data_IF_908295689744
#
_entry.id   IF_908295689744
#
_cell.length_a   1.000
_cell.length_b   1.000
_cell.length_c   1.000
_cell.angle_alpha   90.00
_cell.angle_beta   90.00
_cell.angle_gamma   90.00
#
_symmetry.space_group_name_H-M   'P 1'
#
loop_
_entity.id
_entity.type
_entity.pdbx_description
1 polymer ?
#
# COMPACT_ATOMS: atom_id res chain seq x y z
N UNK A 1 -22.85 -0.04 23.91
CA UNK A 1 -21.94 -0.25 23.14
C UNK A 1 -22.30 -1.33 22.15
N UNK A 2 -22.12 -0.77 21.12
CA UNK A 2 -22.53 -1.60 19.44
C UNK A 2 -21.14 -2.78 19.31
N UNK A 3 -20.04 -3.05 20.08
CA UNK A 3 -19.03 -4.07 19.57
C UNK A 3 -18.71 -3.95 18.81
N UNK A 4 -18.44 -2.93 17.73
CA UNK A 4 -17.78 -2.59 16.58
C UNK A 4 -16.24 -2.69 17.22
N UNK A 5 -15.01 -2.70 16.69
CA UNK A 5 -13.36 -2.18 17.19
C UNK A 5 -13.66 -0.92 16.20
N UNK A 6 -12.45 -0.29 16.69
CA UNK A 6 -12.46 1.49 16.47
C UNK A 6 -11.27 1.37 15.84
N UNK A 7 -10.45 2.02 15.09
CA UNK A 7 -9.65 2.52 14.17
C UNK A 7 -8.43 3.69 14.74
N UNK A 8 -7.10 3.55 15.32
CA UNK A 8 -6.24 4.50 15.54
C UNK A 8 -5.45 5.07 14.78
N UNK A 9 -5.36 5.84 14.08
CA UNK A 9 -3.90 6.22 13.54
C UNK A 9 -2.76 5.82 14.07
N UNK A 10 -2.00 5.20 13.33
CA UNK A 10 -0.60 4.71 13.15
C UNK A 10 0.48 4.87 12.62
N UNK A 11 0.34 5.19 10.93
CA UNK A 11 1.38 5.75 10.58
C UNK A 11 0.93 6.11 8.78
N UNK A 12 2.05 6.43 8.13
CA UNK A 12 1.81 7.19 6.88
C UNK A 12 2.99 6.24 5.92
N UNK A 13 2.59 5.38 4.64
CA UNK A 13 3.45 5.06 4.25
C UNK A 13 3.28 6.26 2.44
N UNK A 14 4.35 6.31 2.17
CA UNK A 14 4.48 6.61 0.76
C UNK A 14 5.59 5.96 -0.14
N UNK A 15 5.01 4.92 -1.03
CA UNK A 15 5.77 4.38 -1.87
C UNK A 15 5.93 4.77 -3.43
N UNK A 16 6.66 4.67 -4.13
CA UNK A 16 6.80 5.37 -5.37
C UNK A 16 6.79 4.30 -6.14
N UNK A 17 5.95 4.09 -7.27
CA UNK A 17 6.03 3.02 -8.44
C UNK A 17 6.52 2.99 -9.62
N UNK A 18 7.04 2.13 -10.32
CA UNK A 18 7.55 2.20 -11.70
C UNK A 18 5.91 1.98 -12.46
N UNK A 19 6.00 2.44 -13.38
CA UNK A 19 5.51 2.05 -15.04
C UNK A 19 4.85 0.46 -14.91
N UNK A 20 3.84 0.08 -14.36
CA UNK A 20 3.34 -1.24 -14.54
C UNK A 20 3.93 -2.19 -15.99
N UNK A 21 3.93 -3.34 -15.67
CA UNK A 21 4.38 -4.34 -16.49
C UNK A 21 3.04 -5.34 -16.81
N UNK A 22 2.71 -5.28 -17.74
CA UNK A 22 1.55 -6.26 -18.42
C UNK A 22 1.59 -7.65 -18.68
N UNK A 23 1.59 -8.30 -17.24
CA UNK A 23 1.32 -10.16 -17.72
C UNK A 23 0.41 -10.69 -18.85
N UNK A 24 -1.01 -9.77 -18.57
CA UNK A 24 -1.93 -10.41 -19.40
C UNK A 24 -2.87 -11.06 -18.79
N UNK A 25 -3.48 -12.07 -19.72
CA UNK A 25 -4.95 -12.89 -19.03
C UNK A 25 -4.20 -14.03 -18.91
N UNK A 26 -4.82 -14.63 -17.65
CA UNK A 26 -3.94 -15.57 -16.83
C UNK A 26 -4.64 -16.54 -17.42
N UNK A 27 -4.22 -18.46 -17.44
CA UNK A 27 -4.74 -19.55 -17.69
C UNK A 27 -6.64 -19.59 -16.30
N UNK A 28 -6.20 -19.17 -15.17
CA UNK A 28 -7.20 -18.63 -14.03
C UNK A 28 -8.19 -18.00 -14.42
N UNK A 29 -8.22 -17.34 -15.75
CA UNK A 29 -9.13 -16.24 -16.06
C UNK A 29 -8.53 -15.07 -15.36
N UNK A 30 -9.36 -13.53 -15.49
CA UNK A 30 -8.61 -12.30 -15.17
C UNK A 30 -7.39 -12.23 -15.71
N UNK A 31 -7.06 -10.90 -15.64
CA UNK A 31 -5.68 -10.10 -16.33
C UNK A 31 -4.79 -9.38 -15.26
N UNK A 32 -3.48 -9.87 -14.93
CA UNK A 32 -2.28 -9.35 -14.24
C UNK A 32 -1.38 -8.52 -14.36
N UNK A 33 -1.35 -7.54 -13.34
CA UNK A 33 -0.13 -6.43 -13.67
C UNK A 33 0.57 -6.49 -12.78
N UNK A 34 2.17 -5.90 -12.85
CA UNK A 34 2.67 -5.96 -11.96
C UNK A 34 3.52 -4.47 -11.85
N UNK A 35 3.35 -3.89 -11.00
CA UNK A 35 3.81 -2.71 -10.71
C UNK A 35 5.30 -2.79 -9.53
N UNK A 36 6.41 -2.36 -9.48
CA UNK A 36 7.52 -2.76 -9.02
C UNK A 36 7.26 -1.14 -7.99
N UNK A 37 8.08 -1.66 -6.66
CA UNK A 37 8.05 -0.65 -5.97
C UNK A 37 9.42 0.16 -5.62
N UNK A 38 9.83 1.16 -6.31
CA UNK A 38 11.27 1.90 -6.48
C UNK A 38 11.52 2.29 -5.56
N UNK A 39 10.73 2.97 -4.41
CA UNK A 39 11.42 3.66 -3.22
C UNK A 39 10.06 3.94 -2.23
N UNK A 40 10.28 4.31 -0.83
CA UNK A 40 9.24 3.77 -0.34
C UNK A 40 9.72 4.90 1.14
N UNK A 41 8.51 5.47 1.92
CA UNK A 41 8.65 6.22 3.26
C UNK A 41 7.92 5.64 3.79
N UNK A 42 7.72 4.80 5.06
CA UNK A 42 6.92 4.66 6.26
C UNK A 42 7.21 5.33 7.89
N UNK A 43 6.48 6.19 8.09
CA UNK A 43 6.49 6.64 9.39
C UNK A 43 5.13 6.57 10.21
N UNK A 44 5.75 6.02 11.80
CA UNK A 44 4.32 6.47 12.37
C UNK A 44 4.16 7.67 12.94
N UNK A 45 2.90 7.38 13.18
CA UNK A 45 2.31 9.14 13.84
C UNK A 45 2.79 9.41 14.80
N UNK A 46 3.06 10.47 15.56
CA UNK A 46 4.15 11.48 16.80
C UNK A 46 3.75 10.59 18.16
N UNK A 47 2.56 10.08 18.17
CA UNK A 47 2.16 9.63 19.86
C UNK A 47 2.05 7.68 19.83
N UNK A 48 2.42 7.18 18.47
CA UNK A 48 3.27 5.90 18.42
C UNK A 48 4.36 5.16 19.06
N UNK A 49 4.38 4.41 19.92
CA UNK A 49 5.49 4.11 20.82
C UNK A 49 5.39 2.73 20.75
N UNK A 50 6.57 2.06 20.18
CA UNK A 50 7.96 2.50 19.87
C UNK A 50 7.22 2.61 18.52
N UNK A 51 8.58 4.23 18.04
CA UNK A 51 7.78 4.56 16.45
C UNK A 51 8.70 4.05 15.76
N UNK A 52 7.81 3.72 14.42
CA UNK A 52 8.92 3.29 12.89
C UNK A 52 9.18 4.06 12.32
N UNK A 53 10.17 4.28 11.44
CA UNK A 53 10.55 4.62 10.85
C UNK A 53 11.68 3.82 9.63
N UNK A 54 10.87 3.97 8.41
CA UNK A 54 11.80 3.07 7.53
C UNK A 54 11.90 3.90 5.75
N UNK A 55 12.77 4.31 6.11
CA UNK A 55 13.49 4.89 5.02
C UNK A 55 13.55 4.60 3.70
N UNK A 56 13.71 3.37 3.35
CA UNK A 56 13.78 2.56 2.18
C UNK A 56 13.11 1.75 1.67
N UNK A 57 12.94 1.13 0.44
CA UNK A 57 12.65 -0.48 0.23
C UNK A 57 13.88 -1.21 -0.28
N UNK A 58 14.12 -2.71 0.19
CA UNK A 58 15.12 -3.42 -0.38
C UNK A 58 14.87 -3.97 -2.00
N UNK A 59 13.21 -4.59 -1.98
CA UNK A 59 12.99 -4.76 -2.89
C UNK A 59 11.16 -4.55 -2.45
N UNK A 60 10.39 -4.69 -3.52
CA UNK A 60 9.09 -4.51 -3.36
C UNK A 60 8.03 -5.02 -4.90
N UNK A 61 7.25 -5.08 -5.29
CA UNK A 61 6.10 -4.92 -6.24
C UNK A 61 4.70 -5.85 -5.69
N UNK A 62 3.59 -5.39 -6.10
CA UNK A 62 2.43 -5.40 -6.46
C UNK A 62 1.51 -6.36 -7.13
N UNK A 63 1.60 -7.65 -7.02
CA UNK A 63 0.47 -8.32 -8.31
C UNK A 63 -0.30 -8.16 -8.58
N UNK A 64 -1.33 -7.51 -9.08
CA UNK A 64 -2.71 -6.63 -9.02
C UNK A 64 -3.35 -7.64 -10.39
N UNK A 65 -4.27 -7.86 -9.53
CA UNK A 65 -5.09 -8.97 -10.73
C UNK A 65 -6.41 -7.65 -10.68
N UNK A 66 -7.17 -7.87 -12.13
CA UNK A 66 -8.45 -6.99 -12.41
C UNK A 66 -9.80 -7.82 -12.16
N UNK A 67 -10.55 -7.76 -11.50
CA UNK A 67 -11.76 -8.44 -11.64
C UNK A 67 -12.34 -8.73 -12.87
N UNK A 68 -12.89 -9.44 -13.50
CA UNK A 68 -14.04 -9.90 -14.69
C UNK A 68 -14.74 -8.54 -14.98
N UNK A 69 -15.35 -7.90 -14.46
CA UNK A 69 -15.66 -6.83 -14.63
C UNK A 69 -15.48 -5.59 -15.20
N UNK A 70 -14.31 -5.68 -14.71
CA UNK A 70 -13.47 -4.51 -14.21
C UNK A 70 -13.80 -3.08 -13.17
N UNK A 71 -14.24 -3.42 -12.54
CA UNK A 71 -15.41 -2.63 -11.34
C UNK A 71 -14.00 -2.02 -10.20
N UNK A 72 -13.16 -3.55 -10.29
CA UNK A 72 -12.29 -3.37 -8.71
C UNK A 72 -10.55 -3.92 -9.34
N UNK A 73 -9.76 -3.72 -8.57
CA UNK A 73 -8.17 -4.50 -8.63
C UNK A 73 -8.36 -4.87 -7.45
N UNK A 74 -7.76 -6.10 -7.30
CA UNK A 74 -6.92 -6.85 -6.00
C UNK A 74 -5.67 -6.79 -6.01
N UNK A 75 -4.82 -5.89 -4.53
CA UNK A 75 -3.92 -5.83 -4.52
C UNK A 75 -3.21 -6.99 -4.28
N UNK A 76 -1.72 -7.48 -4.32
CA UNK A 76 -1.16 -8.26 -3.18
C UNK A 76 0.32 -7.74 -3.52
N UNK A 77 0.39 -7.45 -2.87
CA UNK A 77 1.90 -6.32 -2.63
C UNK A 77 3.06 -7.39 -1.42
N UNK A 78 4.18 -7.55 -1.78
CA UNK A 78 5.17 -8.06 -1.52
C UNK A 78 6.61 -7.12 -1.37
N UNK A 79 7.12 -6.97 0.05
CA UNK A 79 8.49 -5.77 -0.29
C UNK A 79 8.57 -5.99 1.17
N UNK A 80 10.21 -5.72 1.53
CA UNK A 80 11.09 -5.75 2.45
C UNK A 80 11.25 -4.08 2.41
N UNK A 81 11.21 -3.58 3.56
CA UNK A 81 11.48 -2.67 4.26
C UNK A 81 12.84 -2.23 4.72
N UNK A 82 13.22 -1.03 4.52
CA UNK A 82 14.60 -0.77 5.69
C UNK A 82 14.10 0.27 6.68
N UNK A 83 14.36 -0.02 7.88
CA UNK A 83 14.21 1.06 8.63
C UNK A 83 15.62 1.86 8.94
N UNK A 84 15.36 3.51 9.65
CA UNK A 84 16.58 4.24 9.56
C UNK A 84 17.51 3.85 10.22
N UNK A 85 17.04 2.99 11.25
CA UNK A 85 18.77 1.57 12.21
C UNK A 85 19.23 0.49 10.96
N UNK A 86 18.36 0.40 9.97
CA UNK A 86 18.91 -0.67 9.35
C UNK A 86 17.98 -1.85 9.45
N UNK A 87 17.24 -1.99 10.28
CA UNK A 87 16.37 -3.54 10.55
C UNK A 87 15.62 -3.85 9.28
N UNK A 88 15.96 -4.80 8.85
CA UNK A 88 14.73 -5.37 7.24
C UNK A 88 13.47 -5.79 8.27
N UNK A 89 12.33 -5.35 7.59
CA UNK A 89 10.52 -5.49 7.83
C UNK A 89 10.11 -5.72 6.70
N UNK A 90 9.84 -7.40 7.03
CA UNK A 90 8.89 -8.06 5.55
C UNK A 90 7.41 -7.12 5.26
N UNK A 91 7.09 -6.49 4.75
CA UNK A 91 5.78 -5.57 4.86
C UNK A 91 5.02 -5.75 3.83
N UNK A 92 3.81 -6.69 3.81
CA UNK A 92 3.02 -7.22 2.89
C UNK A 92 1.75 -6.75 3.00
N UNK A 93 1.11 -6.76 1.45
CA UNK A 93 -0.70 -6.34 2.77
C UNK A 93 -1.34 -6.56 1.07
N UNK A 94 -2.80 -7.53 1.25
CA UNK A 94 -3.76 -7.44 0.48
C UNK A 94 -4.48 -6.08 0.32
N UNK A 95 -5.17 -5.70 -0.55
CA UNK A 95 -6.32 -4.08 -1.11
C UNK A 95 -7.16 -4.53 -1.96
N UNK A 96 -7.86 -3.42 -1.89
CA UNK A 96 -9.02 -3.24 -2.63
C UNK A 96 -8.81 -2.25 -3.29
N UNK A 97 -9.07 -1.69 -5.37
CA UNK A 97 -8.85 -0.95 -4.98
C UNK A 97 -10.37 -0.59 -6.40
N UNK A 98 -11.60 0.61 -5.75
CA UNK A 98 -12.60 0.31 -6.42
C UNK A 98 -12.12 1.28 -8.19
N UNK A 99 -12.24 1.15 -8.77
CA UNK A 99 -12.13 1.51 -10.58
C UNK A 99 -13.19 2.97 -10.48
N UNK A 100 -13.08 3.84 -9.76
CA UNK A 100 -13.35 5.26 -10.33
C UNK A 100 -13.16 5.62 -11.10
N UNK A 101 -13.73 7.39 -12.10
CA UNK A 101 -13.30 7.44 -13.42
C UNK A 101 -11.86 8.22 -12.99
N UNK A 102 -11.43 8.61 -11.88
CA UNK A 102 -10.38 9.28 -11.45
C UNK A 102 -9.41 8.25 -10.88
N UNK A 103 -9.83 7.16 -10.38
CA UNK A 103 -8.81 6.11 -10.29
C UNK A 103 -8.36 5.56 -12.05
N UNK A 104 -9.25 5.31 -12.91
CA UNK A 104 -9.20 4.80 -14.51
C UNK A 104 -8.06 5.31 -14.76
N UNK A 105 -8.53 7.25 -14.37
CA UNK A 105 -7.24 8.11 -15.50
C UNK A 105 -6.21 7.85 -14.83
N UNK A 106 -5.83 8.02 -13.48
CA UNK A 106 -4.28 7.83 -12.46
C UNK A 106 -4.22 6.17 -13.56
N UNK A 107 -4.41 5.25 -13.22
CA UNK A 107 -3.55 4.14 -13.45
C UNK A 107 -3.37 3.98 -15.09
N UNK A 108 -4.33 4.75 -16.02
CA UNK A 108 -3.38 4.89 -17.45
C UNK A 108 -2.66 5.56 -17.61
N UNK A 109 -2.14 6.92 -16.68
CA UNK A 109 -1.07 7.01 -17.30
C UNK A 109 -1.80 8.15 -18.11
N UNK A 110 -2.85 9.04 -18.04
CA UNK A 110 -3.65 9.43 -19.05
C UNK A 110 -2.82 11.03 -18.66
N UNK A 111 -2.51 11.92 -19.73
CA UNK A 111 -2.26 13.38 -19.20
C UNK A 111 -2.44 14.31 -18.30
N UNK A 112 -4.24 14.16 -18.61
CA UNK A 112 -5.28 14.89 -17.55
C UNK A 112 -5.10 14.15 -16.10
N UNK A 113 -4.93 13.53 -15.61
CA UNK A 113 -4.74 12.37 -14.84
C UNK A 113 -4.02 13.65 -13.37
N UNK A 114 -4.57 13.57 -12.59
CA UNK A 114 -4.32 14.14 -11.26
C UNK A 114 -4.73 13.02 -9.44
N UNK A 115 -3.88 14.09 -8.77
CA UNK A 115 -3.94 12.90 -7.66
C UNK A 115 -5.59 12.63 -7.00
N UNK A 116 -5.89 11.65 -7.44
CA UNK A 116 -7.03 10.92 -6.53
C UNK A 116 -6.73 10.98 -5.14
N UNK A 117 -8.30 11.65 -4.63
CA UNK A 117 -8.56 11.98 -2.88
C UNK A 117 -8.28 10.25 -2.36
N UNK A 118 -8.50 10.25 -1.24
CA UNK A 118 -9.18 8.47 -0.59
C UNK A 118 -10.52 8.54 -0.74
N UNK A 119 -10.31 6.88 -0.39
CA UNK A 119 -11.64 6.50 -0.28
C UNK A 119 -12.00 5.47 -1.71
N UNK A 120 -10.98 5.19 -2.78
CA UNK A 120 -11.00 4.53 -3.34
C UNK A 120 -10.46 3.33 -3.25
N UNK A 121 -9.10 3.30 -2.56
CA UNK A 121 -8.18 2.10 -2.07
C UNK A 121 -8.21 1.29 -0.53
N UNK A 122 -9.10 0.60 -0.11
CA UNK A 122 -8.40 -0.34 1.30
C UNK A 122 -7.68 -1.58 0.77
N UNK A 123 -6.83 -1.37 2.38
CA UNK A 123 -5.65 -2.51 2.24
C UNK A 123 -5.57 -3.45 3.75
N UNK A 124 -4.79 -3.87 4.15
CA UNK A 124 -4.74 -4.49 5.47
C UNK A 124 -3.08 -5.17 5.01
N UNK A 125 -2.69 -4.04 5.76
CA UNK A 125 -1.12 -4.22 5.99
C UNK A 125 -0.63 -5.58 7.30
N UNK A 126 0.52 -6.34 6.83
CA UNK A 126 1.11 -6.79 7.87
C UNK A 126 2.61 -6.32 8.00
N UNK A 127 3.69 -6.61 9.58
CA UNK A 127 4.33 -6.50 9.07
C UNK A 127 5.13 -7.82 9.75
N UNK A 128 6.18 -8.59 9.31
CA UNK A 128 7.05 -9.18 10.11
C UNK A 128 8.31 -9.36 10.23
N UNK A 129 8.67 -9.50 11.46
CA UNK A 129 10.16 -8.92 11.64
C UNK A 129 10.20 -10.34 12.64
N UNK A 130 11.99 -10.69 13.20
CA UNK A 130 12.56 -11.17 14.02
C UNK A 130 13.36 -10.33 14.88
N UNK A 131 13.07 -8.87 15.22
CA UNK A 131 13.73 -7.94 15.42
C UNK A 131 13.10 -7.33 16.61
N UNK A 132 13.76 -7.43 18.17
CA UNK A 132 13.00 -7.62 19.45
C UNK A 132 12.38 -6.07 19.28
N UNK A 133 13.17 -5.33 18.77
CA UNK A 133 12.64 -3.81 19.14
C UNK A 133 10.99 -3.41 18.01
N UNK A 134 10.74 -4.29 16.91
CA UNK A 134 9.73 -3.99 16.37
C UNK A 134 9.10 -4.88 16.33
N UNK A 135 9.44 -6.58 17.15
CA UNK A 135 8.51 -8.05 17.17
C UNK A 135 6.65 -7.36 17.80
N UNK A 136 6.82 -6.24 18.46
CA UNK A 136 5.44 -5.62 18.78
C UNK A 136 4.44 -5.66 17.58
N UNK A 137 4.94 -5.67 16.15
CA UNK A 137 4.46 -5.30 15.48
C UNK A 137 3.20 -6.54 14.93
N UNK A 138 4.33 -7.59 15.24
CA UNK A 138 3.73 -8.68 14.87
C UNK A 138 2.38 -9.22 15.63
N UNK A 139 1.73 -8.60 16.78
CA UNK A 139 0.69 -8.33 17.66
C UNK A 139 -0.39 -7.84 17.43
N UNK A 140 -0.69 -7.00 16.31
CA UNK A 140 -0.97 -5.63 15.71
C UNK A 140 -1.80 -6.05 14.78
N UNK A 141 -3.30 -5.41 14.55
CA UNK A 141 -3.76 -5.31 12.86
C UNK A 141 -4.08 -4.01 12.66
N UNK A 142 -3.95 -3.93 11.18
CA UNK A 142 -4.15 -2.94 10.86
C UNK A 142 -5.00 -3.34 9.16
N UNK A 143 -5.58 -1.65 8.99
CA UNK A 143 -5.83 -1.48 7.74
C UNK A 143 -5.62 -0.77 7.33
N UNK A 144 -5.26 0.01 6.02
CA UNK A 144 -4.70 1.44 5.52
C UNK A 144 -5.75 2.00 4.00
N UNK A 145 -6.27 3.40 4.16
CA UNK A 145 -7.03 4.00 3.10
C UNK A 145 -5.86 4.49 2.37
N UNK A 146 -5.68 4.35 0.98
CA UNK A 146 -4.67 4.19 0.13
C UNK A 146 -5.31 6.06 -0.74
N UNK A 147 -4.10 6.21 -1.19
CA UNK A 147 -4.39 7.03 -2.49
C UNK A 147 -3.30 7.16 -3.68
N UNK A 148 -3.84 7.74 -4.86
CA UNK A 148 -2.64 7.74 -5.99
C UNK A 148 -2.59 9.13 -5.77
N UNK A 149 -1.55 9.53 -6.11
CA UNK A 149 -0.31 10.95 -5.60
C UNK A 149 0.27 10.61 -7.13
N UNK A 150 -0.58 11.96 -8.05
CA UNK A 150 -0.06 12.34 -9.50
C UNK A 150 0.89 13.76 -9.15
N UNK A 151 2.02 13.85 -9.97
CA UNK A 151 2.73 15.11 -9.49
C UNK A 151 3.54 15.26 -11.13
N UNK A 152 2.82 16.30 -12.16
CA UNK A 152 3.54 16.63 -13.33
C UNK A 152 4.88 15.58 -13.63
N UNK A 153 5.17 15.00 -14.40
CA UNK A 153 7.03 14.57 -14.76
C UNK A 153 7.48 13.80 -13.81
N UNK A 154 6.87 13.67 -12.41
CA UNK A 154 7.25 12.58 -11.45
C UNK A 154 6.38 11.03 -11.95
N UNK A 155 7.49 10.14 -11.61
CA UNK A 155 6.59 8.51 -11.16
C UNK A 155 5.62 9.09 -10.52
N UNK A 156 4.03 8.38 -10.41
CA UNK A 156 3.19 7.76 -9.94
C UNK A 156 3.72 7.22 -8.39
N UNK A 157 3.34 7.74 -7.51
CA UNK A 157 3.16 7.48 -5.56
C UNK A 157 1.95 7.25 -5.45
N UNK A 158 1.69 6.36 -4.52
CA UNK A 158 1.07 5.77 -3.71
C UNK A 158 0.83 6.35 -1.90
N UNK A 159 0.02 6.68 -1.92
CA UNK A 159 0.10 7.32 -0.15
C UNK A 159 -0.92 6.07 0.37
N UNK A 160 -0.49 5.51 1.86
CA UNK A 160 -1.52 5.09 2.58
C UNK A 160 -1.31 5.69 3.66
N UNK A 161 -2.75 5.68 4.40
CA UNK A 161 -2.82 6.18 6.16
C UNK A 161 -3.28 5.42 6.50
N UNK A 162 -2.33 4.35 7.36
CA UNK A 162 -2.54 2.80 7.86
C UNK A 162 -3.27 3.53 9.46
N UNK A 163 -4.37 2.36 10.13
CA UNK A 163 -4.50 2.58 11.09
C UNK A 163 -4.02 1.04 11.92
N UNK A 164 -4.16 1.43 13.31
CA UNK A 164 -4.47 0.36 14.12
C UNK A 164 -5.58 -0.17 14.60
N UNK A 165 -6.62 -1.58 14.53
CA UNK A 165 -7.83 -1.57 14.91
C UNK A 165 -7.55 -1.93 16.30
N UNK A 166 -8.45 -1.69 17.44
CA UNK A 166 -8.62 -1.68 18.33
C UNK A 166 -9.86 -2.44 19.08
N UNK A 167 -9.82 -3.38 19.41
CA UNK A 167 -11.04 -4.14 19.69
C UNK A 167 -11.87 -3.41 20.57
#
# INVERSE_FOLDING_TARGET
MSGFPTLKPWGTLLATISPPEHIGTLSSGGSQIIANITATSLKTEPDVTPALNATSVVFGGDWIHADPDGKHLRLDVRSVLRTDDGVPITFIYTGIISVSPATALALSGAPEAQTVPFGDIVSVPRFVTGHDKYQHLENMVFVGSGRFVITPGEPMKVEYKISEVLA
#
